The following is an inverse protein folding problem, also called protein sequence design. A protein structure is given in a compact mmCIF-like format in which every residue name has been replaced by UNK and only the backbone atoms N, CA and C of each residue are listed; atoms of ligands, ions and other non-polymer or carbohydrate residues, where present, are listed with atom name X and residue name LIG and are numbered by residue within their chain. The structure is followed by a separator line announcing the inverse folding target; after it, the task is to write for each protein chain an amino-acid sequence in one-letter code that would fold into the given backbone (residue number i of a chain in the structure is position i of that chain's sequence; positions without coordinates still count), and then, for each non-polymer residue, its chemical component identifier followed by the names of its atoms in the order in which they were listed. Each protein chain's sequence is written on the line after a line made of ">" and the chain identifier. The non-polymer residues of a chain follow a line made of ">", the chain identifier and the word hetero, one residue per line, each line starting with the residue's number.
data_IF_503476821262
#
_entry.id   IF_503476821262
#
_cell.length_a   1.000
_cell.length_b   1.000
_cell.length_c   1.000
_cell.angle_alpha   90.00
_cell.angle_beta   90.00
_cell.angle_gamma   90.00
#
_symmetry.space_group_name_H-M   'P 1'
#
loop_
_entity.id
_entity.type
_entity.pdbx_description
1 polymer ?
#
# COMPACT_ATOMS: atom_id res chain seq x y z
N UNK A 1 -1.03 -11.73 -10.74
CA UNK A 1 -0.88 -10.68 -10.32
C UNK A 1 0.43 -10.95 -9.35
N UNK A 2 1.43 -10.14 -9.56
CA UNK A 2 2.94 -10.07 -8.93
C UNK A 2 2.82 -9.64 -7.14
N UNK A 3 3.23 -9.78 -6.69
CA UNK A 3 3.77 -9.68 -5.17
C UNK A 3 4.53 -8.39 -4.71
N UNK A 4 4.72 -7.66 -3.63
CA UNK A 4 5.53 -6.78 -3.05
C UNK A 4 5.66 -6.94 -1.74
N UNK A 5 6.70 -6.97 -1.06
CA UNK A 5 6.87 -7.09 0.31
C UNK A 5 7.74 -5.94 0.75
N UNK A 6 7.11 -4.94 1.71
CA UNK A 6 7.29 -4.13 2.49
C UNK A 6 7.64 -4.61 3.84
N UNK A 7 8.96 -4.38 4.34
CA UNK A 7 9.79 -4.44 5.43
C UNK A 7 10.86 -3.53 5.67
N UNK A 8 10.80 -2.43 6.73
CA UNK A 8 12.31 -1.43 7.04
C UNK A 8 13.17 -2.32 7.17
N UNK A 9 13.81 -2.10 6.64
CA UNK A 9 15.86 -2.06 7.05
C UNK A 9 16.07 -3.60 6.19
N UNK A 10 14.72 -3.90 5.58
CA UNK A 10 15.18 -5.31 4.80
C UNK A 10 15.90 -4.60 3.48
N UNK A 11 16.96 -5.37 2.72
CA UNK A 11 17.63 -5.31 1.24
C UNK A 11 16.85 -5.68 0.88
N UNK A 12 17.23 -5.45 -0.63
CA UNK A 12 16.49 -5.77 -1.79
C UNK A 12 16.25 -7.30 -2.42
N UNK A 13 17.59 -7.64 -1.40
CA UNK A 13 17.48 -8.98 -1.72
C UNK A 13 16.74 -10.18 -0.58
N UNK A 14 17.00 -9.51 0.75
CA UNK A 14 15.92 -10.08 1.89
C UNK A 14 14.34 -10.37 1.23
N UNK A 15 13.92 -8.83 0.47
CA UNK A 15 12.24 -8.52 0.62
C UNK A 15 12.43 -9.48 -1.19
N UNK A 16 13.15 -9.76 -1.63
CA UNK A 16 12.97 -11.00 -3.06
C UNK A 16 12.69 -12.33 -2.56
N UNK A 17 13.63 -12.00 -1.57
CA UNK A 17 13.40 -13.97 -0.83
C UNK A 17 12.35 -14.16 -0.10
N UNK A 18 11.62 -13.32 0.92
CA UNK A 18 10.43 -13.16 0.94
C UNK A 18 9.39 -13.10 0.00
N UNK A 19 9.58 -13.06 -1.08
CA UNK A 19 8.12 -12.53 -2.11
C UNK A 19 8.43 -13.97 -2.20
N UNK A 20 9.39 -14.72 -2.81
CA UNK A 20 9.61 -16.08 -3.70
C UNK A 20 8.74 -16.66 -2.78
N UNK A 21 9.25 -16.95 -1.24
CA UNK A 21 8.77 -17.42 0.07
C UNK A 21 7.12 -17.89 -0.04
N UNK A 22 6.64 -16.33 -0.15
CA UNK A 22 5.14 -16.03 -0.45
C UNK A 22 4.41 -16.94 -1.67
N UNK A 23 5.11 -16.86 -2.87
CA UNK A 23 4.58 -17.50 -3.55
C UNK A 23 4.81 -18.69 -4.04
N UNK A 24 5.49 -19.44 -3.60
CA UNK A 24 6.27 -20.88 -3.21
C UNK A 24 4.38 -21.36 -2.38
N UNK A 25 4.36 -20.42 -1.70
CA UNK A 25 3.32 -21.00 -0.69
C UNK A 25 1.62 -21.13 -1.68
N UNK A 26 1.48 -19.92 -1.84
CA UNK A 26 0.51 -19.70 -2.82
C UNK A 26 0.69 -20.79 -3.77
N UNK A 27 1.50 -20.73 -4.98
CA UNK A 27 1.58 -21.68 -6.00
C UNK A 27 1.11 -23.25 -5.54
N UNK A 28 1.54 -23.60 -4.22
CA UNK A 28 1.76 -24.98 -3.92
C UNK A 28 -0.07 -25.21 -3.50
N UNK A 29 -0.76 -23.98 -2.95
CA UNK A 29 -2.13 -24.39 -2.90
C UNK A 29 -2.72 -24.27 -4.15
N UNK A 30 -2.42 -23.73 -5.32
CA UNK A 30 -3.09 -23.49 -6.56
C UNK A 30 -3.65 -22.75 -6.80
N UNK A 31 -3.83 -21.54 -6.04
CA UNK A 31 -4.60 -20.33 -6.62
C UNK A 31 -3.62 -19.68 -6.72
N UNK A 32 -4.33 -18.56 -7.77
CA UNK A 32 -3.81 -17.59 -7.71
C UNK A 32 -3.25 -16.59 -6.78
N UNK A 33 -2.19 -15.57 -6.72
CA UNK A 33 -2.21 -14.35 -5.11
C UNK A 33 -3.44 -13.58 -5.47
N UNK A 34 -3.80 -13.40 -6.46
CA UNK A 34 -5.17 -11.97 -6.28
C UNK A 34 -5.99 -13.01 -5.67
N UNK A 35 -6.39 -14.26 -5.85
CA UNK A 35 -7.65 -14.98 -5.32
C UNK A 35 -7.39 -15.38 -3.51
N UNK A 36 -5.99 -15.51 -3.18
CA UNK A 36 -5.39 -15.31 -1.94
C UNK A 36 -5.45 -14.12 -1.00
N UNK A 37 -5.09 -12.73 -1.66
CA UNK A 37 -5.51 -11.60 -0.73
C UNK A 37 -6.83 -11.46 -1.08
N UNK A 38 -7.55 -11.89 -2.17
CA UNK A 38 -9.25 -11.54 -2.27
C UNK A 38 -9.87 -12.16 -1.17
N UNK A 39 -9.23 -13.37 -0.63
CA UNK A 39 -10.22 -13.93 0.34
C UNK A 39 -9.66 -13.22 1.99
N UNK A 40 -8.35 -13.10 1.74
CA UNK A 40 -8.27 -12.55 3.18
C UNK A 40 -8.79 -10.50 3.17
N UNK A 41 -9.17 -10.51 1.76
CA UNK A 41 -9.49 -8.88 2.06
C UNK A 41 -10.78 -9.19 2.23
N UNK A 42 -12.19 -9.80 1.70
CA UNK A 42 -13.29 -10.33 2.01
C UNK A 42 -13.41 -10.67 3.65
N UNK A 43 -12.06 -11.61 4.51
CA UNK A 43 -12.20 -11.86 5.58
C UNK A 43 -12.31 -10.45 6.61
N UNK A 44 -11.44 -9.77 5.89
CA UNK A 44 -10.78 -7.84 7.31
C UNK A 44 -11.97 -7.50 6.84
N UNK A 45 -12.63 -7.36 5.95
CA UNK A 45 -13.96 -6.24 5.61
C UNK A 45 -15.09 -6.75 6.29
N UNK A 46 -15.56 -8.27 6.49
CA UNK A 46 -16.35 -8.62 7.27
C UNK A 46 -15.74 -8.19 8.51
N UNK A 47 -14.61 -8.20 9.24
CA UNK A 47 -14.55 -7.92 10.88
C UNK A 47 -14.45 -6.34 10.56
N UNK A 48 -14.25 -5.58 10.20
CA UNK A 48 -14.57 -3.98 9.90
C UNK A 48 -16.04 -3.27 9.57
N UNK A 49 -16.75 -4.61 9.59
CA UNK A 49 -18.31 -4.69 9.33
C UNK A 49 -18.89 -5.03 10.68
N UNK A 50 -18.07 -5.43 11.45
CA UNK A 50 -18.42 -6.04 13.00
C UNK A 50 -19.54 -7.39 12.47
N UNK A 51 -18.59 -8.35 11.55
CA UNK A 51 -19.23 -9.52 11.59
C UNK A 51 -20.86 -9.80 10.93
N UNK A 52 -21.19 -9.06 10.01
CA UNK A 52 -22.88 -9.64 9.77
C UNK A 52 -22.99 -10.80 9.06
N UNK A 53 -24.01 -11.56 9.51
CA UNK A 53 -24.53 -12.63 9.43
C UNK A 53 -24.36 -12.54 7.79
N UNK A 54 -25.10 -12.07 6.87
CA UNK A 54 -25.27 -12.17 5.65
C UNK A 54 -24.18 -11.65 4.64
N UNK A 55 -22.79 -11.18 4.92
CA UNK A 55 -21.53 -11.20 4.48
C UNK A 55 -20.28 -11.89 4.52
N UNK A 56 -20.99 -13.28 5.57
CA UNK A 56 -20.10 -13.69 5.73
C UNK A 56 -19.31 -14.47 4.62
N UNK A 57 -17.88 -14.44 4.97
CA UNK A 57 -17.22 -14.83 3.62
C UNK A 57 -17.71 -16.89 3.67
N UNK A 58 -17.36 -17.32 2.58
CA UNK A 58 -17.67 -18.10 1.83
C UNK A 58 -16.41 -19.05 2.51
N UNK A 59 -16.06 -20.43 2.46
CA UNK A 59 -15.64 -21.25 2.64
C UNK A 59 -14.49 -21.72 2.21
N UNK A 60 -14.68 -21.01 0.66
CA UNK A 60 -13.71 -20.81 -0.27
C UNK A 60 -12.96 -19.67 0.10
N UNK A 61 -13.49 -18.23 0.41
CA UNK A 61 -12.75 -17.31 1.18
C UNK A 61 -11.98 -17.49 1.89
N UNK A 62 -12.19 -18.03 3.27
CA UNK A 62 -11.66 -18.49 4.31
C UNK A 62 -10.24 -19.20 3.45
N UNK A 63 -10.68 -20.15 3.16
CA UNK A 63 -9.49 -21.27 2.74
C UNK A 63 -8.38 -20.41 2.07
N UNK A 64 -9.24 -19.42 1.04
CA UNK A 64 -7.79 -18.61 0.23
C UNK A 64 -7.07 -17.26 1.21
N UNK A 65 -8.16 -16.98 2.58
CA UNK A 65 -7.39 -15.99 3.52
C UNK A 65 -6.27 -16.66 4.57
N UNK A 66 -6.25 -18.26 4.63
CA UNK A 66 -5.80 -18.58 5.64
C UNK A 66 -4.21 -18.78 4.97
N UNK A 67 -4.41 -19.19 3.40
CA UNK A 67 -3.44 -19.25 2.39
C UNK A 67 -2.11 -18.28 2.08
N UNK A 68 -3.17 -16.94 2.40
CA UNK A 68 -2.39 -15.44 1.91
C UNK A 68 -1.48 -15.21 3.31
N UNK A 69 -2.24 -15.87 4.66
CA UNK A 69 -1.84 -15.86 6.25
C UNK A 69 -0.39 -16.63 6.15
N UNK A 70 -0.91 -17.82 5.59
CA UNK A 70 0.71 -18.67 5.38
C UNK A 70 1.69 -18.02 4.63
N UNK A 71 1.37 -17.44 3.11
CA UNK A 71 2.16 -16.48 2.30
C UNK A 71 3.31 -15.51 3.41
N UNK A 72 2.00 -14.69 4.45
CA UNK A 72 2.92 -13.66 5.32
C UNK A 72 3.98 -14.40 6.34
N UNK A 73 3.55 -15.58 6.93
CA UNK A 73 4.53 -15.97 7.34
C UNK A 73 5.80 -16.55 6.53
N UNK A 74 5.34 -17.09 5.75
CA UNK A 74 6.75 -17.81 4.55
C UNK A 74 7.50 -16.30 4.55
N UNK A 75 7.07 -15.42 3.91
CA UNK A 75 7.72 -14.44 3.92
C UNK A 75 8.40 -13.61 4.96
N UNK A 76 8.17 -13.29 6.22
CA UNK A 76 8.68 -13.26 7.49
C UNK A 76 9.44 -14.07 7.73
N UNK A 77 9.53 -15.17 7.23
CA UNK A 77 11.04 -16.19 7.70
C UNK A 77 11.84 -15.77 6.84
N UNK A 78 11.54 -15.92 5.78
CA UNK A 78 12.53 -15.98 4.36
C UNK A 78 13.08 -14.66 4.28
N UNK A 79 12.73 -13.51 4.70
CA UNK A 79 12.90 -12.43 4.29
C UNK A 79 14.09 -11.88 6.05
N UNK A 80 13.79 -12.62 6.70
CA UNK A 80 14.48 -12.33 7.88
C UNK A 80 15.22 -12.91 8.55
N UNK A 81 15.50 -14.12 7.51
CA UNK A 81 16.74 -15.25 7.56
C UNK A 81 17.59 -14.92 8.54
N UNK A 82 18.44 -15.33 9.31
CA UNK A 82 20.09 -14.61 10.06
C UNK A 82 19.56 -13.45 10.64
N UNK A 83 18.35 -12.89 10.53
CA UNK A 83 18.12 -11.36 11.69
C UNK A 83 18.54 -11.67 13.09
N UNK A 84 19.34 -11.17 13.62
CA UNK A 84 18.81 -11.28 15.62
C UNK A 84 17.77 -10.95 15.84
N UNK A 85 17.57 -11.86 17.13
CA UNK A 85 16.09 -12.13 17.41
C UNK A 85 15.24 -10.53 18.34
N UNK A 86 16.34 -9.95 18.79
CA UNK A 86 15.88 -8.44 18.69
C UNK A 86 15.32 -7.48 17.40
N UNK A 87 15.86 -7.64 16.84
CA UNK A 87 15.63 -7.18 15.31
C UNK A 87 14.45 -7.77 14.55
N UNK A 88 13.98 -8.91 14.71
CA UNK A 88 13.01 -9.53 13.99
C UNK A 88 11.86 -9.10 13.95
N UNK A 89 10.44 -8.68 13.47
CA UNK A 89 9.42 -7.59 13.79
C UNK A 89 8.70 -8.99 13.38
N UNK A 90 7.26 -8.84 13.89
CA UNK A 90 6.23 -9.61 14.62
C UNK A 90 5.38 -10.11 12.80
N UNK A 91 5.93 -9.03 12.23
CA UNK A 91 4.51 -9.36 10.82
C UNK A 91 5.68 -8.22 10.08
N UNK A 92 5.13 -8.95 8.06
CA UNK A 92 5.98 -8.07 7.25
C UNK A 92 4.32 -7.68 6.66
N UNK A 93 4.43 -6.58 5.83
CA UNK A 93 3.24 -6.34 5.04
C UNK A 93 3.63 -6.85 3.45
N UNK A 94 2.41 -7.36 3.23
CA UNK A 94 2.65 -8.37 1.44
C UNK A 94 1.05 -7.68 0.76
N UNK A 95 1.59 -7.14 -0.09
CA UNK A 95 0.65 -6.31 -1.36
C UNK A 95 0.80 -7.43 -2.38
N UNK A 96 -0.45 -6.88 -3.04
CA UNK A 96 -0.82 -7.24 -4.54
C UNK A 96 -0.06 -5.83 -5.27
N UNK A 97 0.93 -6.22 -5.76
CA UNK A 97 1.49 -5.19 -7.04
C UNK A 97 -0.02 -5.09 -8.26
N UNK A 98 -0.45 -4.58 -7.56
CA UNK A 98 -1.91 -3.76 -8.51
C UNK A 98 -1.70 -2.59 -9.80
N UNK A 99 -0.50 -1.76 -9.15
CA UNK A 99 -0.19 -0.77 -9.83
C UNK A 99 1.42 -0.71 -9.74
N UNK A 100 2.14 -1.01 -10.79
CA UNK A 100 3.68 -1.67 -10.65
C UNK A 100 4.43 -0.12 -10.88
N UNK A 101 3.61 0.85 -11.77
CA UNK A 101 4.58 1.95 -11.63
C UNK A 101 4.56 2.75 -10.14
N UNK A 102 3.37 2.80 -9.62
CA UNK A 102 3.28 4.16 -8.55
C UNK A 102 4.16 2.61 -7.32
N UNK A 103 3.87 1.38 -7.29
CA UNK A 103 4.13 1.12 -6.06
C UNK A 103 5.60 0.62 -6.27
N UNK A 104 6.26 0.48 -7.22
CA UNK A 104 7.76 0.11 -7.48
C UNK A 104 9.08 1.73 -7.98
N UNK A 105 8.05 2.62 -7.76
CA UNK A 105 8.93 3.54 -7.96
C UNK A 105 10.10 4.24 -7.01
N UNK A 106 11.25 4.37 -7.25
CA UNK A 106 12.04 4.86 -6.26
C UNK A 106 11.49 6.57 -5.16
N UNK A 107 12.32 6.79 -4.05
CA UNK A 107 11.55 7.87 -3.71
C UNK A 107 11.31 9.00 -3.95
N UNK A 108 12.42 9.34 -5.14
CA UNK A 108 12.69 10.59 -6.00
C UNK A 108 11.74 10.68 -7.43
N UNK A 109 11.50 9.28 -7.96
CA UNK A 109 10.80 9.06 -8.56
C UNK A 109 9.29 8.97 -8.33
N UNK A 110 8.99 8.38 -7.33
CA UNK A 110 7.55 8.73 -6.50
C UNK A 110 7.10 10.71 -6.25
N UNK A 111 8.56 11.34 -5.41
CA UNK A 111 7.78 12.50 -5.36
C UNK A 111 7.80 13.42 -6.44
N UNK A 112 8.48 13.36 -7.57
CA UNK A 112 8.25 13.58 -9.43
C UNK A 112 7.18 13.57 -9.42
N UNK A 113 6.70 12.62 -9.11
CA UNK A 113 4.81 11.91 -10.20
C UNK A 113 3.78 12.84 -8.83
N UNK A 114 4.07 12.67 -7.94
CA UNK A 114 3.13 13.14 -6.89
C UNK A 114 2.98 14.85 -6.78
N UNK A 115 3.87 15.58 -7.59
CA UNK A 115 4.26 16.62 -8.00
C UNK A 115 3.47 17.38 -8.95
N UNK A 116 4.01 15.88 -10.03
CA UNK A 116 3.46 16.62 -11.60
C UNK A 116 1.30 16.59 -11.79
N UNK A 117 1.24 15.46 -10.79
CA UNK A 117 -0.30 15.21 -10.33
C UNK A 117 -1.15 16.19 -10.00
N UNK A 118 -0.09 17.15 -8.55
CA UNK A 118 -0.76 18.18 -8.01
C UNK A 118 -0.63 19.64 -8.58
N UNK A 119 0.27 19.57 -9.93
CA UNK A 119 0.40 20.49 -11.12
C UNK A 119 -0.65 20.38 -12.24
N UNK A 120 -1.21 19.41 -11.95
CA UNK A 120 -2.16 19.09 -13.20
C UNK A 120 -3.68 20.31 -13.33
N UNK A 121 -4.00 20.94 -14.34
CA UNK A 121 -4.89 21.66 -14.30
C UNK A 121 -6.49 21.25 -13.82
N UNK A 122 -6.90 20.52 -14.55
CA UNK A 122 -8.09 19.60 -14.22
C UNK A 122 -8.43 19.09 -13.37
N UNK A 123 -7.88 18.60 -12.11
CA UNK A 123 -7.88 18.26 -11.27
C UNK A 123 -8.90 17.02 -10.79
N UNK A 124 -9.03 16.41 -11.97
CA UNK A 124 -10.13 14.97 -12.77
C UNK A 124 -9.17 14.14 -12.84
N UNK A 125 -8.57 13.57 -11.73
CA UNK A 125 -7.44 11.76 -12.17
C UNK A 125 -8.56 11.41 -11.06
N UNK A 126 -8.25 9.49 -11.43
CA UNK A 126 -8.52 8.95 -10.76
C UNK A 126 -7.41 8.39 -9.82
N UNK A 127 -6.38 9.50 -9.84
CA UNK A 127 -5.23 9.53 -8.60
C UNK A 127 -5.13 9.82 -7.76
N UNK A 128 -6.37 9.26 -6.91
CA UNK A 128 -6.48 9.65 -5.07
C UNK A 128 -5.58 8.48 -5.14
N UNK A 129 -5.98 6.94 -5.32
CA UNK A 129 -5.12 6.21 -5.17
C UNK A 129 -3.63 5.65 -5.33
N UNK A 130 -3.41 6.72 -6.78
CA UNK A 130 -1.97 7.15 -7.01
C UNK A 130 -1.44 7.51 -6.07
N UNK A 131 -1.63 8.69 -5.72
CA UNK A 131 -1.45 9.49 -4.84
C UNK A 131 -0.85 9.13 -3.28
N UNK A 132 -2.05 8.21 -3.04
CA UNK A 132 -1.73 7.71 -1.95
C UNK A 132 -0.57 6.68 -2.12
N UNK A 133 -0.65 5.51 -2.99
CA UNK A 133 0.01 4.93 -3.48
C UNK A 133 1.97 5.25 -3.48
N UNK A 134 2.20 6.68 -4.29
CA UNK A 134 3.27 7.33 -4.27
C UNK A 134 3.48 7.95 -3.55
N UNK A 135 2.69 8.49 -2.55
CA UNK A 135 3.40 9.23 -1.05
C UNK A 135 3.47 7.99 0.19
N UNK A 136 2.88 6.66 -0.02
CA UNK A 136 3.16 5.54 0.83
C UNK A 136 4.93 5.41 0.66
N UNK A 137 5.14 5.24 -0.69
CA UNK A 137 6.38 5.28 -1.52
C UNK A 137 7.55 6.24 -0.60
N UNK A 138 6.90 7.40 -0.89
CA UNK A 138 8.06 8.21 -0.06
C UNK A 138 8.62 7.77 1.10
N UNK A 139 7.11 7.37 1.85
CA UNK A 139 7.17 7.37 2.74
C UNK A 139 8.02 5.77 3.95
N UNK A 140 8.16 5.41 2.83
CA UNK A 140 8.39 3.80 3.24
C UNK A 140 9.35 3.60 4.72
N UNK A 141 9.88 4.12 4.67
CA UNK A 141 11.54 4.34 5.86
C UNK A 141 11.07 5.12 7.12
N UNK A 142 10.03 6.20 7.05
CA UNK A 142 9.68 7.05 7.88
C UNK A 142 8.74 6.24 9.24
N UNK A 143 9.22 6.83 10.20
CA UNK A 143 8.64 6.34 11.51
C UNK A 143 6.99 6.56 11.94
N UNK A 144 7.33 8.57 11.09
CA UNK A 144 5.79 8.77 11.02
C UNK A 144 5.16 8.66 9.82
N UNK A 145 5.31 7.57 8.89
CA UNK A 145 4.69 7.63 7.74
C UNK A 145 3.31 7.45 7.36
N UNK A 146 2.79 6.92 8.44
CA UNK A 146 0.94 6.52 8.30
C UNK A 146 0.77 8.64 8.60
N UNK A 147 1.34 9.08 9.10
CA UNK A 147 0.48 10.84 9.39
C UNK A 147 0.46 11.44 8.09
N UNK A 148 2.06 11.03 7.57
CA UNK A 148 2.13 12.25 6.96
C UNK A 148 2.13 11.74 5.21
N UNK A 149 1.93 10.13 5.35
CA UNK A 149 0.71 10.00 4.25
C UNK A 149 -0.12 10.46 4.29
N UNK A 150 -1.17 10.38 4.90
CA UNK A 150 -2.53 10.82 5.58
C UNK A 150 -2.76 12.41 5.37
N UNK A 151 -1.90 13.22 5.70
CA UNK A 151 -1.72 14.53 5.43
C UNK A 151 -1.79 15.03 4.17
N UNK A 152 -0.86 14.29 2.81
CA UNK A 152 -1.03 14.15 1.73
C UNK A 152 -2.11 14.06 0.82
N UNK A 153 -2.90 12.72 1.48
CA UNK A 153 -4.05 12.46 0.85
C UNK A 153 -5.23 13.15 1.10
N UNK A 154 -5.24 13.51 2.42
CA UNK A 154 -6.38 14.97 3.03
C UNK A 154 -6.28 15.69 1.84
N UNK A 155 -5.13 16.32 1.91
CA UNK A 155 -5.18 17.90 1.28
C UNK A 155 -5.66 17.39 -0.30
N UNK A 156 -4.85 16.30 -0.62
CA UNK A 156 -4.95 16.03 -1.88
C UNK A 156 -6.80 15.72 -2.75
N UNK A 157 -7.67 15.09 -1.65
CA UNK A 157 -8.38 14.64 -1.72
C UNK A 157 -9.67 15.93 -1.99
N UNK A 158 -9.19 16.91 -1.23
CA UNK A 158 -10.01 18.22 -0.82
C UNK A 158 -9.74 19.35 -2.16
N UNK A 159 -8.26 19.24 -2.76
CA UNK A 159 -8.36 19.58 -3.96
C UNK A 159 -9.05 18.95 -5.00
N UNK A 160 -8.81 17.71 -5.15
CA UNK A 160 -9.49 16.86 -6.21
C UNK A 160 -11.43 17.12 -5.92
N UNK A 161 -11.89 17.14 -4.77
CA UNK A 161 -13.06 17.82 -4.77
C UNK A 161 -13.81 19.25 -5.23
N UNK A 162 -12.72 20.17 -5.60
CA UNK A 162 -12.97 21.31 -5.61
C UNK A 162 -13.04 20.96 -7.12
N UNK A 163 -12.76 20.29 -7.79
CA UNK A 163 -13.01 20.54 -9.35
C UNK A 163 -14.52 20.10 -9.55
N UNK A 164 -15.08 19.38 -8.88
CA UNK A 164 -16.76 19.37 -9.13
C UNK A 164 -17.65 20.61 -8.69
N UNK A 165 -17.13 21.94 -8.27
CA UNK A 165 -17.81 23.24 -8.05
C UNK A 165 -16.77 24.18 -8.86
N UNK A 166 -16.94 24.48 -10.47
CA UNK A 166 -15.81 26.12 -10.43
C UNK A 166 -16.31 27.51 -10.06
N UNK A 167 -17.09 27.25 -8.72
CA UNK A 167 -17.04 28.44 -7.86
C UNK A 167 -15.54 28.19 -6.34
N UNK A 168 -15.21 27.39 -6.26
CA UNK A 168 -14.47 26.83 -5.28
C UNK A 168 -12.78 27.11 -5.58
N UNK A 169 -12.38 27.87 -4.41
CA UNK A 169 -10.96 28.09 -5.04
C UNK A 169 -9.93 26.93 -4.83
N UNK A 170 -9.07 26.77 -6.31
CA UNK A 170 -8.87 25.63 -6.33
C UNK A 170 -6.67 25.69 -5.96
N UNK A 171 -6.66 27.20 -6.20
CA UNK A 171 -4.88 27.37 -5.86
C UNK A 171 -4.41 27.24 -4.26
N UNK A 172 -5.53 27.58 -3.18
CA UNK A 172 -4.87 27.82 -1.79
C UNK A 172 -5.13 25.59 -1.63
N UNK A 173 -5.89 25.23 -2.16
CA UNK A 173 -5.84 24.01 -2.05
C UNK A 173 -4.52 22.68 -2.39
N UNK A 174 -4.67 23.38 -3.92
CA UNK A 174 -3.17 23.24 -4.47
C UNK A 174 -2.09 23.47 -3.91
N UNK A 175 -1.77 25.04 -3.09
CA UNK A 175 -0.58 25.14 -2.46
C UNK A 175 -0.88 23.98 -0.82
N UNK A 176 -2.03 23.68 -0.25
CA UNK A 176 -1.60 23.11 1.00
C UNK A 176 -1.38 21.30 0.79
N UNK A 177 -1.12 20.98 -0.73
CA UNK A 177 -0.93 19.69 -1.08
C UNK A 177 0.80 19.37 -1.17
N UNK A 178 0.70 21.03 -1.56
CA UNK A 178 2.26 21.19 -2.13
C UNK A 178 3.34 21.45 -0.75
N UNK A 179 2.24 21.74 0.23
CA UNK A 179 3.42 21.95 1.51
C UNK A 179 3.30 20.74 2.59
N UNK A 180 2.56 19.91 2.09
CA UNK A 180 2.11 18.45 2.63
C UNK A 180 3.14 17.52 1.75
N UNK A 181 3.07 17.76 0.98
CA UNK A 181 4.50 16.84 0.12
C UNK A 181 5.79 17.55 0.09
N UNK A 182 6.13 18.90 0.70
CA UNK A 182 7.30 19.15 1.53
C UNK A 182 7.93 18.93 2.72
N UNK A 183 6.94 18.73 3.38
CA UNK A 183 6.93 18.11 4.65
C UNK A 183 7.13 16.67 4.74
N UNK A 184 6.55 15.90 3.70
CA UNK A 184 7.01 14.35 3.68
C UNK A 184 8.71 14.14 2.86
N UNK A 185 8.72 14.93 2.25
CA UNK A 185 10.19 15.28 1.71
C UNK A 185 11.22 15.27 2.85
N UNK A 186 10.63 16.18 3.40
CA UNK A 186 11.65 16.64 4.47
C UNK A 186 12.00 15.76 5.78
N UNK A 187 11.27 14.48 5.70
CA UNK A 187 11.33 13.98 6.87
C UNK A 187 12.12 12.76 6.46
#
# INVERSE_FOLDING_TARGET
>A
MDLLLKLRGASADEKKRGVEAAKAVIDRAGITAEEAAGGFFAMEAWDDMGFPEDEEPSEAEYAAADVWGEAHIAALEACCAGWPADKKPVAVELELLMYPEEQLADRNTALARLRAIVAAKDGHSEASNKVFMLARRVAEDLENARDLVADVTVAYTRLEHSCFDPREPVEPKRKAVLDAIDALEKA
#
